data_IF_235985219315
#
_entry.id   IF_235985219315
#
_cell.length_a   1.000
_cell.length_b   1.000
_cell.length_c   1.000
_cell.angle_alpha   90.00
_cell.angle_beta   90.00
_cell.angle_gamma   90.00
#
_symmetry.space_group_name_H-M   'P 1'
#
loop_
_entity.id
_entity.type
_entity.pdbx_description
1 polymer ?
#
# COMPACT_ATOMS: atom_id res chain seq x y z
N UNK A 1 10.53 -13.49 22.21
CA UNK A 1 9.65 -12.72 21.33
C UNK A 1 8.67 -13.22 20.34
N UNK A 2 7.68 -13.48 21.03
CA UNK A 2 6.48 -14.30 20.37
C UNK A 2 4.95 -13.70 20.17
N UNK A 3 4.31 -12.71 20.56
CA UNK A 3 3.52 -11.58 20.50
C UNK A 3 3.37 -10.37 20.26
N UNK A 4 4.42 -9.96 19.17
CA UNK A 4 4.11 -8.19 18.92
C UNK A 4 3.31 -8.51 17.74
N UNK A 5 2.31 -7.53 17.63
CA UNK A 5 1.61 -7.18 16.52
C UNK A 5 2.90 -6.65 15.18
N UNK A 6 2.53 -7.12 14.04
CA UNK A 6 3.25 -6.89 13.02
C UNK A 6 2.33 -6.01 12.07
N UNK A 7 2.46 -4.88 11.94
CA UNK A 7 1.53 -4.01 11.25
C UNK A 7 2.31 -2.24 11.05
N UNK A 8 1.99 -2.26 9.95
CA UNK A 8 1.97 -0.88 9.50
C UNK A 8 1.38 0.12 9.60
N UNK A 9 -0.08 -0.27 9.61
CA UNK A 9 -1.58 0.04 10.11
C UNK A 9 -1.55 0.69 11.43
N UNK A 10 -1.07 -0.15 12.24
CA UNK A 10 -1.19 -0.18 14.20
C UNK A 10 -0.13 1.44 13.95
N UNK A 11 0.98 1.15 13.06
CA UNK A 11 1.84 2.75 13.30
C UNK A 11 1.70 3.73 13.15
N UNK A 12 0.47 3.60 12.15
CA UNK A 12 0.19 5.14 11.48
C UNK A 12 -0.75 5.83 13.09
N UNK A 13 -1.58 4.69 13.56
CA UNK A 13 -2.13 4.92 14.83
C UNK A 13 -1.42 5.29 16.06
N UNK A 14 -0.37 4.93 16.15
CA UNK A 14 1.22 5.50 17.44
C UNK A 14 1.44 6.73 16.48
N UNK A 15 1.67 7.08 15.79
CA UNK A 15 2.18 8.18 15.44
C UNK A 15 1.18 9.48 15.05
N UNK A 16 -0.24 9.07 14.87
CA UNK A 16 -1.19 10.34 15.22
C UNK A 16 -1.53 10.29 16.70
N UNK A 17 -1.85 9.55 17.65
CA UNK A 17 -1.78 9.27 18.99
C UNK A 17 -0.47 10.02 19.59
N UNK A 18 0.73 9.83 19.16
CA UNK A 18 2.21 10.59 19.77
C UNK A 18 2.22 12.14 19.04
N UNK A 19 1.82 12.74 17.87
CA UNK A 19 1.59 13.81 17.49
C UNK A 19 0.85 14.82 17.72
N UNK A 20 -0.49 14.28 17.86
CA UNK A 20 -2.02 15.21 17.95
C UNK A 20 -2.75 14.69 19.63
N UNK A 21 -2.64 15.02 20.27
CA UNK A 21 -3.10 14.80 21.52
C UNK A 21 -4.32 14.89 21.32
N UNK A 22 -5.36 14.78 20.88
CA UNK A 22 -7.04 15.09 20.75
C UNK A 22 -7.33 14.09 21.44
N UNK A 23 -8.17 14.67 22.98
CA UNK A 23 -8.64 14.38 23.90
C UNK A 23 -9.75 13.01 23.27
N UNK A 24 -10.03 12.20 22.63
CA UNK A 24 -10.30 11.02 22.60
C UNK A 24 -9.91 9.92 22.75
N UNK A 25 -11.03 8.86 23.87
CA UNK A 25 -10.59 7.70 24.09
C UNK A 25 -9.68 6.93 23.61
N UNK A 26 -9.70 7.04 22.29
CA UNK A 26 -9.73 6.01 21.13
C UNK A 26 -7.61 6.24 21.33
N UNK A 27 -7.00 7.53 21.26
CA UNK A 27 -5.55 7.82 21.38
C UNK A 27 -5.17 7.61 23.02
N UNK A 28 -6.01 7.76 23.91
CA UNK A 28 -5.44 7.38 25.20
C UNK A 28 -4.78 5.93 25.68
N UNK A 29 -3.61 5.49 24.97
CA UNK A 29 -3.23 4.19 25.64
C UNK A 29 -1.31 4.72 25.14
N UNK A 30 -0.81 3.62 25.84
CA UNK A 30 0.77 3.16 25.90
C UNK A 30 1.31 2.94 25.09
N UNK A 31 1.85 4.12 23.98
CA UNK A 31 2.43 3.92 22.47
C UNK A 31 3.71 3.22 22.67
N UNK A 32 4.43 3.34 23.60
CA UNK A 32 6.07 3.21 23.89
C UNK A 32 5.87 1.82 24.01
N UNK A 33 4.94 0.68 24.62
CA UNK A 33 4.85 -0.86 24.70
C UNK A 33 4.65 -1.30 23.01
N UNK A 34 4.47 -0.55 22.08
CA UNK A 34 4.71 -1.12 20.83
C UNK A 34 5.62 0.08 19.83
N UNK A 35 6.84 0.26 20.69
CA UNK A 35 8.12 1.00 19.72
C UNK A 35 8.69 0.15 18.60
N UNK A 36 8.70 -1.32 19.03
CA UNK A 36 9.02 -2.05 18.09
C UNK A 36 8.33 -1.78 16.85
N UNK A 37 7.19 -1.49 16.37
CA UNK A 37 6.57 -1.05 15.18
C UNK A 37 7.25 -0.26 14.43
N UNK A 38 7.51 1.33 15.54
CA UNK A 38 8.09 2.13 14.79
C UNK A 38 9.74 2.22 14.18
N UNK A 39 10.51 1.21 15.35
CA UNK A 39 11.48 0.60 14.78
C UNK A 39 11.80 0.14 13.18
N UNK A 40 10.53 -0.85 13.13
CA UNK A 40 10.23 -1.80 12.11
C UNK A 40 9.83 -0.98 10.45
N UNK A 41 9.31 0.30 10.76
CA UNK A 41 8.82 1.30 9.94
C UNK A 41 10.06 1.80 9.45
N UNK A 42 10.60 2.48 10.26
CA UNK A 42 12.06 2.81 10.10
C UNK A 42 12.99 2.35 9.65
N UNK A 43 13.03 0.87 9.71
CA UNK A 43 14.16 0.08 9.28
C UNK A 43 13.72 -0.16 7.72
N UNK A 44 11.86 -0.07 7.66
CA UNK A 44 12.10 -0.14 5.86
C UNK A 44 11.97 1.08 5.37
N UNK A 45 11.54 2.22 5.61
CA UNK A 45 12.34 3.17 5.27
C UNK A 45 13.96 3.24 4.94
N UNK A 46 14.57 3.24 5.61
CA UNK A 46 16.21 3.22 5.12
C UNK A 46 16.52 2.12 4.71
N UNK A 47 15.97 0.65 4.85
CA UNK A 47 16.16 -0.22 3.73
C UNK A 47 15.24 0.20 2.68
N UNK A 48 14.26 0.76 2.10
CA UNK A 48 14.14 1.14 0.76
C UNK A 48 15.19 1.97 0.27
N UNK A 49 15.51 3.02 0.82
CA UNK A 49 16.22 4.06 0.66
C UNK A 49 17.98 3.57 -0.04
N UNK A 50 18.65 2.71 0.95
CA UNK A 50 19.73 1.79 0.29
C UNK A 50 18.92 0.80 -0.87
N UNK A 51 18.29 0.01 -0.93
CA UNK A 51 17.46 -0.22 -1.59
C UNK A 51 17.34 0.31 -3.32
N UNK A 52 16.80 1.34 -3.13
CA UNK A 52 16.76 2.52 -4.00
C UNK A 52 18.07 2.98 -4.45
N UNK A 53 18.93 3.23 -3.88
CA UNK A 53 20.24 3.62 -4.06
C UNK A 53 21.50 3.13 -4.71
N UNK A 54 21.65 1.45 -4.12
CA UNK A 54 22.29 0.27 -4.24
C UNK A 54 22.01 -0.72 -5.02
N UNK A 55 20.76 -1.21 -5.47
CA UNK A 55 19.88 -2.46 -5.92
C UNK A 55 19.50 -2.00 -7.19
N UNK A 56 18.74 -0.73 -7.52
CA UNK A 56 18.54 -0.57 -8.43
C UNK A 56 19.14 -0.67 -9.89
N UNK A 57 18.84 -2.15 -10.62
CA UNK A 57 18.97 -2.37 -11.40
C UNK A 57 18.69 -1.36 -12.69
N UNK A 58 19.78 -0.89 -13.55
CA UNK A 58 19.45 0.28 -14.60
C UNK A 58 18.93 -0.70 -16.15
N UNK A 59 18.64 -1.98 -15.82
CA UNK A 59 17.89 -2.79 -17.00
C UNK A 59 16.33 -2.36 -17.03
N UNK A 60 16.06 -2.11 -18.18
CA UNK A 60 14.49 -1.92 -18.39
C UNK A 60 13.63 -3.60 -17.98
N UNK A 61 12.51 -2.74 -17.06
CA UNK A 61 11.91 -4.03 -16.78
C UNK A 61 11.25 -4.65 -17.93
N UNK A 62 11.67 -5.97 -17.95
CA UNK A 62 10.62 -7.31 -18.72
C UNK A 62 9.49 -7.37 -18.92
N UNK A 63 9.02 -6.06 -19.11
CA UNK A 63 7.50 -6.27 -18.95
C UNK A 63 6.61 -7.34 -20.38
N UNK A 64 5.49 -7.92 -19.98
CA UNK A 64 5.25 -8.87 -21.20
C UNK A 64 4.39 -7.93 -22.27
N UNK A 65 5.13 -8.28 -23.38
CA UNK A 65 5.05 -7.60 -24.83
C UNK A 65 3.08 -7.56 -25.17
N UNK A 66 2.18 -8.00 -24.48
CA UNK A 66 0.76 -8.45 -24.98
C UNK A 66 0.34 -6.98 -23.52
N UNK A 67 1.10 -7.12 -22.47
CA UNK A 67 0.66 -5.48 -21.85
C UNK A 67 1.38 -3.85 -22.00
N UNK A 68 2.46 -4.21 -23.07
CA UNK A 68 3.26 -3.10 -23.73
C UNK A 68 2.26 -2.84 -24.44
N UNK A 69 1.29 -3.37 -25.22
CA UNK A 69 0.88 -2.92 -26.46
C UNK A 69 -0.84 -2.15 -25.45
N UNK A 70 -0.94 -2.76 -24.81
CA UNK A 70 -2.38 -2.43 -23.66
C UNK A 70 -2.22 -0.60 -23.18
N UNK A 71 -0.81 -1.00 -22.50
CA UNK A 71 -0.63 0.42 -21.67
C UNK A 71 0.30 1.51 -22.55
N UNK A 72 0.15 0.70 -23.42
CA UNK A 72 0.60 2.27 -25.22
C UNK A 72 -0.88 3.05 -25.22
N UNK A 73 -1.52 2.09 -25.79
CA UNK A 73 -3.08 2.26 -25.56
C UNK A 73 -3.69 3.73 -24.75
N UNK A 74 -3.09 3.30 -23.58
CA UNK A 74 -3.32 4.27 -22.29
C UNK A 74 -2.43 5.44 -21.90
N UNK A 75 -1.26 5.61 -23.10
CA UNK A 75 -0.54 6.79 -22.87
C UNK A 75 0.79 6.43 -21.83
N UNK A 76 1.06 5.03 -21.42
CA UNK A 76 2.18 4.70 -21.00
C UNK A 76 2.84 4.56 -21.57
N UNK A 77 4.24 5.11 -22.00
CA UNK A 77 5.34 4.17 -23.00
C UNK A 77 6.82 4.41 -22.11
N UNK A 78 6.83 5.11 -20.63
CA UNK A 78 7.96 5.00 -19.23
C UNK A 78 8.03 3.65 -19.16
N UNK A 79 8.98 3.02 -19.05
CA UNK A 79 8.97 1.85 -17.93
C UNK A 79 9.99 1.62 -17.40
N UNK A 80 10.96 2.51 -17.00
CA UNK A 80 12.11 2.83 -17.05
C UNK A 80 12.22 2.43 -15.24
N UNK A 81 10.99 3.27 -14.63
CA UNK A 81 10.86 2.86 -13.25
C UNK A 81 9.86 2.24 -12.80
N UNK A 82 9.46 1.05 -11.90
CA UNK A 82 8.81 0.28 -11.25
C UNK A 82 7.68 1.39 -11.29
N UNK A 83 7.32 2.16 -11.14
CA UNK A 83 6.27 2.94 -11.04
C UNK A 83 5.83 3.89 -12.27
N UNK A 84 5.48 4.12 -13.56
CA UNK A 84 5.65 5.23 -14.77
C UNK A 84 5.39 6.13 -14.48
N UNK A 85 6.16 7.27 -14.01
CA UNK A 85 6.04 8.74 -13.88
C UNK A 85 4.64 9.57 -13.88
N UNK A 86 4.53 8.93 -15.59
CA UNK A 86 3.28 9.51 -15.80
C UNK A 86 1.51 9.69 -15.33
N UNK A 87 1.74 7.95 -14.18
CA UNK A 87 0.74 7.45 -13.20
C UNK A 87 0.61 8.64 -12.15
N UNK A 88 2.12 8.71 -11.22
CA UNK A 88 2.72 9.30 -9.99
C UNK A 88 3.41 11.03 -10.17
N UNK A 89 2.43 11.35 -10.85
CA UNK A 89 2.62 12.76 -10.73
C UNK A 89 1.89 14.26 -10.21
N UNK A 90 2.74 14.94 -9.68
CA UNK A 90 1.84 16.53 -9.23
C UNK A 90 0.77 16.57 -9.65
N UNK A 91 1.64 16.76 -11.40
CA UNK A 91 0.32 17.41 -12.29
C UNK A 91 -0.74 16.87 -12.89
N UNK A 92 -0.55 15.16 -12.42
CA UNK A 92 -1.28 13.93 -12.60
C UNK A 92 -2.93 13.78 -11.81
N UNK A 93 -2.27 14.19 -10.36
CA UNK A 93 -3.21 14.73 -9.24
C UNK A 93 -4.15 15.35 -9.32
N UNK A 94 -4.25 16.81 -10.75
CA UNK A 94 -5.35 17.66 -10.87
C UNK A 94 -5.86 17.12 -11.80
N UNK A 95 -5.69 15.86 -12.65
CA UNK A 95 -6.39 15.36 -13.54
C UNK A 95 -7.33 14.10 -13.13
N UNK A 96 -8.44 13.83 -13.49
CA UNK A 96 -9.59 12.94 -12.91
C UNK A 96 -9.28 11.64 -12.78
N UNK A 97 -8.08 11.46 -13.95
CA UNK A 97 -7.67 9.96 -13.58
C UNK A 97 -6.58 9.86 -12.75
N UNK A 98 -5.68 10.90 -12.20
CA UNK A 98 -4.60 10.70 -11.25
C UNK A 98 -5.78 10.89 -9.53
N UNK A 99 -6.68 11.90 -9.73
CA UNK A 99 -7.50 12.29 -8.39
C UNK A 99 -8.06 10.89 -8.09
N UNK A 100 -8.69 10.07 -9.12
CA UNK A 100 -9.33 9.13 -9.14
C UNK A 100 -8.48 7.95 -8.18
N UNK A 101 -7.30 7.69 -8.88
CA UNK A 101 -6.34 7.05 -8.44
C UNK A 101 -5.58 6.84 -6.96
N UNK A 102 -4.98 8.22 -7.01
CA UNK A 102 -4.16 8.84 -5.54
C UNK A 102 -5.03 8.92 -4.66
N UNK A 103 -6.07 10.07 -4.51
CA UNK A 103 -6.76 10.51 -3.61
C UNK A 103 -7.51 9.27 -3.20
N UNK A 104 -8.87 9.38 -4.39
CA UNK A 104 -9.71 7.88 -3.80
C UNK A 104 -9.04 6.66 -3.77
N UNK A 105 -8.35 5.89 -3.82
CA UNK A 105 -7.78 5.08 -4.07
C UNK A 105 -6.97 4.78 -2.71
N UNK A 106 -6.27 5.89 -2.56
CA UNK A 106 -5.68 6.19 -0.94
C UNK A 106 -6.57 5.95 -0.03
N UNK A 107 -7.76 6.61 -0.30
CA UNK A 107 -8.93 7.08 1.31
C UNK A 107 -9.34 5.88 1.05
N UNK A 108 -9.70 4.63 -0.13
CA UNK A 108 -10.45 3.84 0.09
C UNK A 108 -9.22 2.47 0.73
N UNK A 109 -8.06 2.75 0.23
CA UNK A 109 -7.25 1.73 1.14
C UNK A 109 -7.39 2.09 2.64
N UNK A 110 -7.35 3.37 2.86
CA UNK A 110 -6.83 3.40 4.48
C UNK A 110 -8.09 3.23 4.85
N UNK A 111 -9.17 3.21 4.47
CA UNK A 111 -10.66 3.14 5.51
C UNK A 111 -10.48 1.65 5.33
N UNK A 112 -10.94 1.25 4.36
CA UNK A 112 -10.73 -0.23 3.95
C UNK A 112 -10.06 -1.29 4.81
N UNK A 113 -8.57 -1.03 5.05
CA UNK A 113 -7.61 -1.30 6.13
C UNK A 113 -7.98 -1.10 7.89
N UNK A 114 -9.06 0.25 7.98
CA UNK A 114 -9.36 -0.07 9.38
C UNK A 114 -10.12 -0.22 9.88
N UNK A 115 -11.39 -0.96 8.72
CA UNK A 115 -12.49 -1.94 8.29
C UNK A 115 -12.28 -3.43 8.41
N UNK A 116 -11.34 -4.08 8.06
CA UNK A 116 -11.00 -4.85 8.02
C UNK A 116 -10.07 -5.47 8.84
N UNK A 117 -9.56 -4.24 10.25
CA UNK A 117 -9.36 -4.53 11.09
C UNK A 117 -7.52 -5.44 11.44
N UNK A 118 -7.04 -4.38 10.15
CA UNK A 118 -5.66 -5.04 9.36
C UNK A 118 -5.15 -4.46 7.96
N UNK A 119 -4.42 -4.60 7.40
CA UNK A 119 -3.79 -4.40 6.48
C UNK A 119 -2.78 -5.59 5.81
N UNK A 120 -2.65 -5.65 4.43
CA UNK A 120 -2.79 -7.16 3.90
C UNK A 120 -0.83 -7.86 4.28
N UNK A 121 -0.13 -6.87 5.04
CA UNK A 121 0.65 -7.76 5.96
C UNK A 121 0.47 -7.88 6.90
N UNK A 122 -0.67 -7.33 7.56
CA UNK A 122 -1.16 -8.20 8.92
C UNK A 122 -1.72 -9.48 8.82
N UNK A 123 -2.92 -9.20 8.14
CA UNK A 123 -3.51 -10.88 7.23
C UNK A 123 -3.12 -11.90 6.68
N UNK A 124 -1.61 -11.20 6.08
CA UNK A 124 -1.58 -12.24 4.92
C UNK A 124 -0.19 -12.92 5.55
N UNK A 125 0.81 -12.09 6.33
CA UNK A 125 1.96 -12.71 6.48
C UNK A 125 2.04 -13.19 8.23
N UNK A 126 1.33 -12.52 9.26
CA UNK A 126 1.36 -13.39 10.67
C UNK A 126 -0.12 -13.86 10.77
N UNK A 127 -1.08 -13.61 10.03
CA UNK A 127 -2.66 -14.12 10.78
C UNK A 127 -2.53 -15.45 9.66
N UNK A 128 -1.99 -15.40 8.43
CA UNK A 128 -2.13 -16.61 8.09
C UNK A 128 -0.76 -17.56 8.78
N UNK A 129 0.00 -17.49 8.66
CA UNK A 129 0.88 -18.30 9.47
C UNK A 129 0.66 -18.57 11.01
N UNK A 130 -0.09 -17.82 11.40
CA UNK A 130 -0.92 -18.44 12.75
C UNK A 130 -2.05 -19.16 12.22
N UNK A 131 -2.39 -19.27 11.39
CA UNK A 131 -3.66 -20.03 10.83
C UNK A 131 -4.69 -19.38 11.29
N UNK A 132 -4.53 -18.16 11.66
CA UNK A 132 -6.52 -17.63 11.78
C UNK A 132 -7.09 -17.56 10.61
N UNK A 133 -8.52 -18.44 10.48
CA UNK A 133 -9.84 -17.97 9.61
C UNK A 133 -10.08 -17.25 9.32
N UNK A 134 -10.06 -15.44 10.42
CA UNK A 134 -10.81 -15.04 9.93
C UNK A 134 -9.63 -13.96 8.81
N UNK A 135 -8.63 -14.40 8.67
CA UNK A 135 -7.38 -13.76 8.18
C UNK A 135 -6.93 -14.34 6.45
N UNK A 136 -7.02 -15.56 7.04
CA UNK A 136 -8.02 -16.29 5.71
C UNK A 136 -8.66 -15.82 4.54
N UNK A 137 -9.98 -15.54 5.27
CA UNK A 137 -11.04 -14.98 4.74
C UNK A 137 -10.93 -13.67 4.23
N UNK A 138 -10.11 -12.69 4.98
CA UNK A 138 -9.78 -11.40 4.62
C UNK A 138 -8.99 -11.49 3.25
N UNK A 139 -8.28 -12.09 3.49
CA UNK A 139 -6.92 -12.38 2.46
C UNK A 139 -7.21 -12.58 0.97
N UNK A 140 -8.42 -13.59 1.25
CA UNK A 140 -9.20 -13.76 -0.05
C UNK A 140 -9.92 -12.73 -0.57
N UNK A 141 -10.61 -11.89 0.04
CA UNK A 141 -11.00 -11.02 -0.40
C UNK A 141 -10.39 -10.15 -0.81
N UNK A 142 -9.03 -9.60 -0.12
CA UNK A 142 -8.25 -8.87 -0.64
C UNK A 142 -7.93 -9.40 -1.90
N UNK A 143 -7.68 -10.49 -2.77
CA UNK A 143 -7.11 -11.12 -3.77
C UNK A 143 -8.43 -10.93 -4.91
N UNK A 144 -9.44 -11.09 -4.24
CA UNK A 144 -10.44 -10.67 -5.41
C UNK A 144 -10.82 -9.74 -5.63
N UNK A 145 -11.10 -8.59 -5.26
CA UNK A 145 -11.08 -7.22 -4.90
C UNK A 145 -9.61 -6.70 -5.55
N UNK A 146 -8.60 -7.07 -5.79
CA UNK A 146 -7.34 -7.11 -6.65
C UNK A 146 -7.24 -7.22 -7.56
N UNK A 147 -7.53 -8.27 -8.50
CA UNK A 147 -8.21 -9.10 -9.49
C UNK A 147 -9.29 -8.21 -10.06
N UNK A 148 -10.53 -7.90 -9.29
CA UNK A 148 -11.19 -7.04 -9.82
C UNK A 148 -11.15 -5.82 -10.27
N UNK A 149 -10.22 -4.87 -9.40
CA UNK A 149 -9.88 -3.56 -9.33
C UNK A 149 -8.60 -3.32 -10.70
N UNK A 150 -7.93 -4.71 -10.83
CA UNK A 150 -6.85 -4.67 -12.12
C UNK A 150 -7.64 -5.04 -13.09
N UNK A 151 -8.44 -5.97 -13.44
CA UNK A 151 -9.00 -6.21 -14.52
C UNK A 151 -10.11 -5.29 -14.95
N UNK A 152 -11.00 -4.98 -14.17
CA UNK A 152 -12.20 -4.25 -14.75
C UNK A 152 -12.14 -2.79 -14.54
N UNK A 153 -11.53 -2.83 -12.98
CA UNK A 153 -11.56 -1.16 -12.69
C UNK A 153 -11.16 -0.46 -13.59
N UNK A 154 -9.17 -0.83 -13.41
CA UNK A 154 -8.64 0.01 -13.92
C UNK A 154 -8.26 0.53 -15.04
N UNK A 155 -8.64 -0.25 -16.38
CA UNK A 155 -8.62 -0.21 -17.82
C UNK A 155 -9.90 0.52 -17.50
N UNK A 156 -11.04 0.73 -17.02
CA UNK A 156 -12.04 1.86 -17.51
C UNK A 156 -11.33 3.08 -16.88
N UNK A 157 -10.48 3.18 -15.38
CA UNK A 157 -9.89 4.23 -14.95
C UNK A 157 -8.51 4.67 -16.30
N UNK A 158 -8.46 3.64 -16.65
CA UNK A 158 -7.01 4.42 -17.74
C UNK A 158 -7.97 5.04 -18.75
N UNK A 159 -8.76 4.71 -19.47
CA UNK A 159 -9.53 5.08 -20.81
C UNK A 159 -9.90 6.75 -20.37
N UNK A 160 -10.10 7.27 -19.13
CA UNK A 160 -11.08 8.96 -18.64
C UNK A 160 -9.53 9.58 -18.99
#
# INVERSE_FOLDING_TARGET
MGNKSFGISSSLRHVCAACIPANVNFFKYDWKKEAWNLFFVLGIFFGGMIAANFLLNPSEITVNPDLKTELAGYGITDYTNLVPIQLMNFESLLTVRGFIMMVVGGFLVGFGTRYAGGCTSGHAIMGLSNLQWPSLVATICFMIGGFLMANLILPMILSL
#
